data_IF_435965056742
#
_entry.id   IF_435965056742
#
_cell.length_a   1.000
_cell.length_b   1.000
_cell.length_c   1.000
_cell.angle_alpha   90.00
_cell.angle_beta   90.00
_cell.angle_gamma   90.00
#
_symmetry.space_group_name_H-M   'P 1'
#
loop_
_entity.id
_entity.type
_entity.pdbx_description
1 polymer ?
#
# COMPACT_ATOMS: atom_id res chain seq x y z
N UNK A 1 -17.14 -4.50 -0.57
CA UNK A 1 -17.69 -3.13 -1.05
C UNK A 1 -16.59 -2.50 -1.10
N UNK A 2 -17.00 -1.99 -0.03
CA UNK A 2 -15.47 -0.58 0.33
C UNK A 2 -13.87 -1.13 0.26
N UNK A 3 -13.63 -2.56 0.42
CA UNK A 3 -12.63 -2.69 1.34
C UNK A 3 -11.96 -2.56 2.19
N UNK A 4 -12.95 -2.30 3.08
CA UNK A 4 -11.80 -1.93 4.03
C UNK A 4 -12.22 -2.76 5.76
N UNK A 5 -11.65 -3.45 6.26
CA UNK A 5 -12.35 -4.05 7.54
C UNK A 5 -12.77 -2.94 8.48
N UNK A 6 -13.63 -4.09 9.47
CA UNK A 6 -14.24 -3.25 10.63
C UNK A 6 -13.54 -2.13 11.32
N UNK A 7 -12.63 -2.40 11.11
CA UNK A 7 -11.52 -1.33 11.93
C UNK A 7 -10.89 -0.18 11.45
N UNK A 8 -10.85 -0.33 10.04
CA UNK A 8 -10.58 0.38 9.03
C UNK A 8 -11.59 1.50 8.64
N UNK A 9 -12.97 0.66 8.94
CA UNK A 9 -14.35 1.60 8.69
C UNK A 9 -14.17 2.30 9.81
N UNK A 10 -14.08 2.06 10.96
CA UNK A 10 -14.71 2.86 12.35
C UNK A 10 -13.30 3.92 11.88
N UNK A 11 -12.38 3.95 11.70
CA UNK A 11 -11.11 4.75 11.72
C UNK A 11 -11.72 5.87 10.52
N UNK A 12 -12.09 5.66 9.47
CA UNK A 12 -11.69 6.22 8.43
C UNK A 12 -13.54 7.18 8.72
N UNK A 13 -14.39 6.40 9.25
CA UNK A 13 -15.97 6.94 9.05
C UNK A 13 -15.65 7.88 10.91
N UNK A 14 -15.35 7.72 11.84
CA UNK A 14 -14.18 8.36 12.97
C UNK A 14 -13.70 9.91 12.64
N UNK A 15 -12.87 9.73 11.61
CA UNK A 15 -11.91 11.24 11.01
C UNK A 15 -12.93 11.59 10.42
N UNK A 16 -14.16 11.20 9.48
CA UNK A 16 -14.55 11.99 8.58
C UNK A 16 -15.68 12.55 9.31
N UNK A 17 -16.30 11.91 10.75
CA UNK A 17 -17.31 12.81 11.29
C UNK A 17 -16.25 14.16 12.33
N UNK A 18 -14.92 13.67 13.00
CA UNK A 18 -14.55 14.24 13.74
C UNK A 18 -13.35 15.10 14.12
N UNK A 19 -12.62 14.95 13.00
CA UNK A 19 -11.60 15.38 12.01
C UNK A 19 -11.50 16.79 11.34
N UNK A 20 -11.67 18.11 12.27
CA UNK A 20 -11.90 19.44 11.48
C UNK A 20 -10.37 19.54 10.86
N UNK A 21 -9.04 19.46 11.68
CA UNK A 21 -7.98 19.82 11.51
C UNK A 21 -7.00 18.74 11.56
N UNK A 22 -5.87 19.05 10.87
CA UNK A 22 -4.62 18.21 11.23
C UNK A 22 -4.37 18.22 12.69
N UNK A 23 -4.28 17.08 13.67
CA UNK A 23 -4.42 16.79 14.76
C UNK A 23 -3.25 15.46 14.86
N UNK A 24 -2.86 15.17 16.08
CA UNK A 24 -1.97 14.14 16.65
C UNK A 24 -2.37 12.83 16.22
N UNK A 25 -1.83 11.90 15.48
CA UNK A 25 -2.40 10.26 15.52
C UNK A 25 -2.96 10.09 16.81
N UNK A 26 -2.56 9.78 17.69
CA UNK A 26 -2.48 9.64 19.15
C UNK A 26 -3.76 10.17 20.11
N UNK A 27 -3.97 11.43 19.48
CA UNK A 27 -5.78 12.54 20.02
C UNK A 27 -7.10 11.87 18.53
N UNK A 28 -6.20 11.36 17.52
CA UNK A 28 -7.33 10.98 16.62
C UNK A 28 -7.70 9.67 16.88
N UNK A 29 -6.47 8.92 17.69
CA UNK A 29 -7.20 7.86 17.59
C UNK A 29 -8.04 7.48 19.12
N UNK A 30 -7.95 8.28 20.27
CA UNK A 30 -8.59 8.30 21.32
C UNK A 30 -9.86 8.82 20.56
N UNK A 31 -10.23 10.06 20.11
CA UNK A 31 -11.24 10.62 19.56
C UNK A 31 -12.12 9.22 19.23
N UNK A 32 -11.58 8.82 17.85
CA UNK A 32 -12.20 7.28 17.63
C UNK A 32 -12.84 6.47 18.64
N UNK A 33 -11.48 6.02 19.00
CA UNK A 33 -12.23 4.77 20.55
C UNK A 33 -13.12 5.02 21.24
N UNK A 34 -13.42 6.84 21.42
CA UNK A 34 -14.58 6.83 22.51
C UNK A 34 -15.43 7.02 22.01
N UNK A 35 -15.65 7.63 20.28
CA UNK A 35 -17.05 8.09 19.81
C UNK A 35 -17.65 6.59 18.92
N UNK A 36 -16.55 5.69 18.77
CA UNK A 36 -17.18 4.62 17.56
C UNK A 36 -17.03 3.43 18.31
N UNK A 37 -17.49 3.65 19.31
CA UNK A 37 -17.49 2.04 20.49
C UNK A 37 -16.30 1.14 20.00
N UNK A 38 -15.01 1.32 20.37
CA UNK A 38 -14.07 0.63 19.67
C UNK A 38 -13.10 0.04 20.59
N UNK A 39 -13.66 -1.68 20.87
CA UNK A 39 -13.48 -2.77 21.46
C UNK A 39 -11.46 -3.45 21.64
N UNK A 40 -11.06 -3.13 20.54
CA UNK A 40 -9.75 -3.97 20.62
C UNK A 40 -8.58 -2.95 20.76
N UNK A 41 -8.42 -1.95 21.38
CA UNK A 41 -7.62 -1.23 21.93
C UNK A 41 -6.98 0.00 20.86
N UNK A 42 -6.12 1.10 21.47
CA UNK A 42 -5.70 2.27 20.71
C UNK A 42 -5.00 1.93 20.39
N UNK A 43 -3.64 0.59 20.50
CA UNK A 43 -2.81 0.37 19.32
C UNK A 43 -3.09 0.23 18.06
N UNK A 44 -4.03 -0.66 17.87
CA UNK A 44 -5.02 -1.17 17.11
C UNK A 44 -5.57 -0.05 16.10
N UNK A 45 -6.19 1.01 16.32
CA UNK A 45 -6.04 2.26 16.08
C UNK A 45 -5.52 2.89 15.15
N UNK A 46 -3.72 3.07 16.26
CA UNK A 46 -3.17 3.95 15.86
C UNK A 46 -2.68 3.20 14.47
N UNK A 47 -1.90 1.93 14.15
CA UNK A 47 -2.17 1.04 13.21
C UNK A 47 -2.61 1.24 11.97
N UNK A 48 -3.83 1.45 12.00
CA UNK A 48 -4.77 1.84 10.89
C UNK A 48 -4.72 3.13 10.04
N UNK A 49 -4.64 4.36 11.51
CA UNK A 49 -4.86 5.34 10.81
C UNK A 49 -3.02 5.68 10.35
N UNK A 50 -1.97 4.86 11.09
CA UNK A 50 -0.50 5.07 10.35
C UNK A 50 -0.96 4.44 8.81
N UNK A 51 -1.44 3.02 8.43
CA UNK A 51 -1.73 2.91 7.66
C UNK A 51 -2.05 3.26 6.19
N UNK A 52 -3.48 4.60 6.93
CA UNK A 52 -4.19 5.06 6.36
C UNK A 52 -3.22 6.40 5.24
N UNK A 53 -2.14 6.79 5.84
CA UNK A 53 -1.33 8.05 5.75
C UNK A 53 -0.24 7.48 4.94
N UNK A 54 0.56 5.96 5.29
CA UNK A 54 1.57 5.58 4.47
C UNK A 54 1.70 5.74 3.40
N UNK A 55 2.94 6.68 2.31
CA UNK A 55 2.80 6.91 1.00
C UNK A 55 3.88 6.99 0.18
N UNK A 56 5.10 5.94 1.16
CA UNK A 56 6.42 5.23 1.02
C UNK A 56 5.70 4.49 -0.36
N UNK A 57 7.10 4.33 -1.60
CA UNK A 57 7.04 3.22 -2.65
C UNK A 57 6.39 1.98 -2.13
N UNK A 58 5.50 1.47 -2.99
CA UNK A 58 4.80 0.36 -2.66
C UNK A 58 3.85 0.45 -1.18
N UNK A 59 3.43 1.52 -0.69
CA UNK A 59 2.56 1.78 0.40
C UNK A 59 1.09 1.24 -0.24
N UNK A 60 0.77 2.55 -0.20
CA UNK A 60 -0.83 3.31 -0.57
C UNK A 60 -1.17 3.66 -2.26
N UNK A 61 -1.50 3.38 -2.71
CA UNK A 61 -1.80 4.09 -4.67
C UNK A 61 -2.36 5.20 -4.56
N UNK A 62 -3.68 5.15 -3.34
CA UNK A 62 -4.31 6.38 -2.89
C UNK A 62 -4.59 6.61 -1.32
N UNK A 63 -3.27 7.31 -0.31
CA UNK A 63 -3.47 7.10 0.93
C UNK A 63 -4.77 8.12 1.52
N UNK A 64 -5.29 7.64 2.36
CA UNK A 64 -6.73 8.33 2.59
C UNK A 64 -6.56 9.26 3.75
N UNK A 65 -5.04 9.53 4.17
CA UNK A 65 -4.79 10.21 5.24
C UNK A 65 -3.18 11.29 4.79
N UNK A 66 -3.14 12.32 5.26
CA UNK A 66 -2.13 13.04 4.99
C UNK A 66 -0.88 12.39 6.09
N UNK A 67 0.13 12.05 5.77
CA UNK A 67 1.51 11.88 6.53
C UNK A 67 2.39 13.29 6.92
N UNK A 68 1.86 14.08 8.06
CA UNK A 68 2.93 15.04 8.84
C UNK A 68 3.89 14.53 9.89
N UNK A 69 5.12 14.21 8.94
CA UNK A 69 5.88 13.69 10.21
C UNK A 69 6.32 11.98 9.46
N UNK A 70 6.99 11.40 10.52
CA UNK A 70 7.43 9.98 9.72
C UNK A 70 6.65 8.75 10.36
N UNK A 71 6.03 8.79 9.27
CA UNK A 71 5.06 7.64 8.97
C UNK A 71 5.55 5.79 8.68
N UNK A 72 6.89 5.95 8.82
CA UNK A 72 7.56 4.62 7.98
C UNK A 72 8.00 4.76 6.76
N UNK A 73 8.66 3.62 6.32
CA UNK A 73 9.56 4.14 4.85
C UNK A 73 9.21 2.47 4.20
N UNK A 74 10.14 2.51 3.55
CA UNK A 74 10.05 1.13 2.88
C UNK A 74 11.88 0.72 3.47
N UNK A 75 12.11 0.94 3.77
CA UNK A 75 13.57 0.73 4.51
C UNK A 75 12.97 -0.57 5.54
N UNK A 76 12.37 -0.25 6.08
CA UNK A 76 12.00 -1.52 7.48
C UNK A 76 10.46 -1.75 7.14
N UNK A 77 10.60 -3.00 7.32
CA UNK A 77 9.38 -4.21 6.67
C UNK A 77 7.76 -3.31 7.19
N UNK A 78 6.88 -3.32 6.19
CA UNK A 78 5.22 -2.49 6.45
C UNK A 78 5.25 -0.70 7.43
N UNK A 79 6.38 -0.27 7.15
CA UNK A 79 7.05 1.21 7.71
C UNK A 79 6.41 1.34 9.29
N UNK A 80 7.57 0.28 9.87
CA UNK A 80 7.35 0.04 11.29
C UNK A 80 8.49 1.03 11.94
N UNK A 81 9.43 1.97 11.04
CA UNK A 81 9.71 2.40 11.43
C UNK A 81 9.44 4.06 11.41
N UNK A 82 7.70 4.27 11.48
CA UNK A 82 7.04 5.26 11.61
C UNK A 82 7.12 5.38 13.36
N UNK A 83 7.17 7.25 13.32
CA UNK A 83 7.68 7.56 15.05
C UNK A 83 5.97 7.71 15.43
N UNK A 84 6.67 7.60 17.15
CA UNK A 84 5.74 7.80 18.34
C UNK A 84 4.14 8.39 18.05
N UNK A 85 3.39 8.12 18.01
CA UNK A 85 1.90 8.43 17.75
C UNK A 85 1.39 9.99 18.12
N UNK A 86 2.33 10.27 19.07
CA UNK A 86 2.47 11.22 19.70
C UNK A 86 2.62 12.77 19.01
N UNK A 87 4.35 12.43 17.83
CA UNK A 87 4.78 13.30 17.40
C UNK A 87 4.46 13.03 16.02
N UNK A 88 3.34 12.75 15.58
CA UNK A 88 2.92 12.48 14.19
C UNK A 88 1.76 13.05 13.87
N UNK A 89 1.50 13.88 13.06
CA UNK A 89 0.24 14.51 12.82
C UNK A 89 -0.58 13.99 11.24
N UNK A 90 -1.77 14.25 11.50
CA UNK A 90 -2.61 13.62 9.95
C UNK A 90 -3.60 13.94 9.89
N UNK A 91 -4.73 14.12 8.65
CA UNK A 91 -5.99 14.92 8.44
C UNK A 91 -6.07 13.83 7.07
N UNK A 92 -7.71 14.23 7.04
CA UNK A 92 -8.29 13.12 5.72
C UNK A 92 -7.71 14.04 4.63
N UNK A 93 -6.95 13.56 3.45
CA UNK A 93 -6.88 14.02 2.12
C UNK A 93 -8.29 14.36 1.09
N UNK A 94 -8.53 15.35 0.93
CA UNK A 94 -8.99 16.31 -0.28
C UNK A 94 -9.49 15.05 -0.81
N UNK A 95 -8.95 14.21 -1.51
CA UNK A 95 -9.47 13.19 -2.66
C UNK A 95 -10.52 11.81 -1.65
N UNK A 96 -10.30 11.92 -0.55
CA UNK A 96 -10.61 10.74 0.50
C UNK A 96 -11.95 11.56 0.28
N UNK A 97 -12.69 13.07 0.23
CA UNK A 97 -13.76 13.26 0.03
C UNK A 97 -14.61 12.82 -1.50
N UNK A 98 -13.55 12.90 -2.00
CA UNK A 98 -13.82 12.38 -3.78
C UNK A 98 -14.24 10.86 -3.96
N UNK A 99 -13.46 9.93 -3.27
CA UNK A 99 -13.69 8.92 -3.24
C UNK A 99 -14.96 8.27 -2.21
N UNK A 100 -15.31 8.55 -1.42
CA UNK A 100 -16.25 8.33 -0.58
C UNK A 100 -17.13 9.64 0.04
N UNK A 101 -17.83 10.31 -1.12
CA UNK A 101 -18.60 11.28 -1.29
C UNK A 101 -19.51 11.46 0.49
N UNK A 102 -19.64 12.79 0.79
CA UNK A 102 -20.39 13.33 2.25
C UNK A 102 -22.11 12.90 2.16
N UNK A 103 -22.08 12.96 0.76
CA UNK A 103 -23.82 13.10 0.63
C UNK A 103 -24.44 11.61 0.50
N UNK A 104 -23.69 10.63 0.23
CA UNK A 104 -23.62 8.96 0.12
C UNK A 104 -23.44 8.68 2.05
N UNK A 105 -23.42 9.27 2.78
CA UNK A 105 -23.09 8.89 4.00
C UNK A 105 -23.77 8.73 4.89
N UNK A 106 -25.28 9.81 4.44
CA UNK A 106 -26.46 9.63 4.75
C UNK A 106 -27.17 8.67 4.27
N UNK A 107 -27.12 7.09 3.35
CA UNK A 107 -27.74 6.34 3.07
C UNK A 107 -27.57 4.97 2.76
N UNK A 108 -26.08 5.24 3.41
CA UNK A 108 -25.51 3.85 3.79
C UNK A 108 -26.09 3.16 5.70
N UNK A 109 -26.38 2.26 5.62
CA UNK A 109 -27.31 0.88 6.74
C UNK A 109 -25.61 1.22 7.29
N UNK A 110 -26.35 1.62 9.12
CA UNK A 110 -25.25 1.64 10.19
C UNK A 110 -25.16 0.94 11.32
N UNK A 111 -23.91 0.50 11.84
CA UNK A 111 -24.36 -0.68 12.91
C UNK A 111 -24.78 0.34 14.12
N UNK A 112 -25.25 -0.22 15.21
CA UNK A 112 -25.93 0.35 16.34
C UNK A 112 -24.99 -1.03 17.18
N UNK A 113 -23.99 0.05 17.94
CA UNK A 113 -23.38 -0.81 18.93
C UNK A 113 -23.59 -0.29 20.99
N UNK A 114 -23.86 -1.07 21.81
CA UNK A 114 -24.33 -0.26 23.20
C UNK A 114 -25.28 1.06 22.92
N UNK A 115 -26.17 1.27 21.89
CA UNK A 115 -27.36 1.94 21.72
C UNK A 115 -26.69 3.12 20.71
N UNK A 116 -25.59 3.26 20.65
CA UNK A 116 -25.29 4.16 19.94
C UNK A 116 -24.69 3.87 18.48
N UNK A 117 -25.08 4.33 17.54
CA UNK A 117 -24.61 4.46 16.31
C UNK A 117 -23.43 5.06 15.54
N UNK A 118 -22.43 3.83 15.32
CA UNK A 118 -21.25 3.44 15.05
C UNK A 118 -20.84 3.83 13.78
N UNK A 119 -19.73 2.90 13.39
CA UNK A 119 -19.53 2.90 11.37
C UNK A 119 -20.69 2.97 11.09
N UNK A 120 -20.56 2.84 9.66
CA UNK A 120 -21.13 2.23 8.46
C UNK A 120 -20.79 0.58 8.37
N UNK A 121 -21.96 -0.20 7.88
CA UNK A 121 -21.71 -1.49 7.39
C UNK A 121 -21.03 -1.59 6.23
N UNK A 122 -21.19 -0.91 5.60
CA UNK A 122 -20.31 -0.80 4.36
C UNK A 122 -19.93 0.62 3.55
N UNK A 123 -19.00 1.52 3.27
CA UNK A 123 -19.56 2.98 2.76
C UNK A 123 -19.82 2.16 1.18
N UNK A 124 -20.08 3.30 0.59
CA UNK A 124 -20.09 3.31 -1.52
C UNK A 124 -19.50 4.27 -1.96
N UNK A 125 -17.90 4.17 -2.28
CA UNK A 125 -17.01 4.99 -2.69
C UNK A 125 -17.13 4.78 -4.40
N UNK A 126 -17.30 5.56 -4.51
CA UNK A 126 -17.37 6.04 -6.36
C UNK A 126 -16.93 5.09 -7.60
N UNK A 127 -15.47 4.31 -6.66
CA UNK A 127 -14.59 3.52 -7.49
C UNK A 127 -14.69 2.39 -6.86
N UNK A 128 -14.18 1.17 -7.32
CA UNK A 128 -14.06 0.23 -6.01
C UNK A 128 -12.77 -0.02 -5.94
N UNK A 129 -12.74 0.74 -4.64
CA UNK A 129 -11.45 1.35 -3.83
C UNK A 129 -10.55 0.21 -3.10
N UNK A 130 -11.16 -1.28 -2.96
CA UNK A 130 -10.49 -2.32 -2.58
C UNK A 130 -9.57 -3.03 -3.55
N UNK A 131 -9.81 -2.24 -5.04
CA UNK A 131 -8.66 -2.65 -5.89
C UNK A 131 -7.60 -1.64 -6.24
N UNK A 132 -7.89 -0.30 -5.65
CA UNK A 132 -7.00 0.82 -5.56
C UNK A 132 -5.39 0.46 -4.84
N UNK A 133 -5.88 0.39 -3.45
CA UNK A 133 -5.03 0.05 -2.60
C UNK A 133 -4.59 -1.44 -2.28
N UNK A 134 -5.55 -1.97 -2.74
CA UNK A 134 -5.53 -4.19 -2.76
C UNK A 134 -5.97 -3.53 -1.39
N UNK A 135 -5.92 -4.86 -1.02
CA UNK A 135 -6.58 -5.57 0.44
C UNK A 135 -5.81 -7.02 1.01
N UNK A 136 -5.08 -7.56 2.00
CA UNK A 136 -4.79 -8.70 2.41
C UNK A 136 -5.24 -8.94 3.82
N UNK A 137 -6.18 -10.41 3.95
CA UNK A 137 -6.94 -10.88 5.09
C UNK A 137 -6.53 -12.14 5.43
N UNK A 138 -6.36 -12.65 6.23
CA UNK A 138 -5.88 -13.91 6.77
C UNK A 138 -7.32 -14.12 8.23
N UNK A 139 -8.05 -15.07 7.79
CA UNK A 139 -8.77 -15.92 8.63
C UNK A 139 -8.55 -17.28 9.06
N UNK A 140 -9.36 -17.76 9.92
CA UNK A 140 -9.58 -19.25 9.39
C UNK A 140 -10.14 -19.99 8.72
N UNK A 141 -9.30 -20.75 7.93
CA UNK A 141 -9.18 -21.51 6.82
C UNK A 141 -9.49 -20.80 5.52
N UNK A 142 -9.04 -19.10 5.63
CA UNK A 142 -9.28 -18.48 4.80
C UNK A 142 -8.11 -17.60 4.43
N UNK A 143 -7.74 -17.13 2.93
CA UNK A 143 -6.78 -16.42 2.77
C UNK A 143 -7.23 -15.17 1.74
N UNK A 144 -7.06 -13.93 1.58
CA UNK A 144 -7.81 -13.08 0.91
C UNK A 144 -6.68 -12.22 0.67
N UNK A 145 -6.26 -12.13 -1.34
CA UNK A 145 -5.25 -11.16 -1.13
C UNK A 145 -5.68 -10.23 -2.61
N UNK A 146 -6.01 -9.14 -2.67
CA UNK A 146 -6.21 -8.53 -3.38
C UNK A 146 -5.04 -7.59 -3.99
N UNK A 147 -4.08 -7.27 -4.50
CA UNK A 147 -3.07 -6.46 -5.40
C UNK A 147 -3.59 -5.88 -6.04
N UNK A 148 -3.21 -4.26 -5.40
CA UNK A 148 -4.01 -2.55 -6.55
C UNK A 148 -3.46 -2.55 -7.64
N UNK A 149 -4.24 -2.45 -8.53
CA UNK A 149 -4.11 -1.30 -9.75
C UNK A 149 -4.20 0.17 -9.86
N UNK A 150 -3.95 -0.05 -11.07
CA UNK A 150 -3.64 1.64 -11.64
C UNK A 150 -5.25 2.53 -11.52
N UNK A 151 -5.19 3.40 -10.33
CA UNK A 151 -6.57 3.98 -10.36
C UNK A 151 -7.20 4.71 -11.51
N UNK A 152 -6.49 5.09 -12.74
CA UNK A 152 -6.98 5.54 -13.91
C UNK A 152 -7.58 4.46 -15.08
N UNK A 153 -6.73 2.95 -14.72
CA UNK A 153 -7.75 1.91 -15.62
C UNK A 153 -9.15 1.84 -14.70
N UNK A 154 -9.08 1.73 -13.69
CA UNK A 154 -10.55 1.13 -12.37
C UNK A 154 -11.32 2.41 -12.88
N UNK A 155 -11.07 3.73 -13.13
CA UNK A 155 -11.86 4.63 -13.36
C UNK A 155 -12.62 4.65 -14.97
N UNK A 156 -11.50 3.94 -15.95
CA UNK A 156 -11.73 3.81 -16.99
C UNK A 156 -12.94 2.86 -17.19
N UNK A 157 -12.46 1.48 -16.17
CA UNK A 157 -13.80 0.71 -16.42
C UNK A 157 -15.23 0.90 -15.78
N UNK A 158 -15.04 1.46 -14.66
CA UNK A 158 -16.29 1.88 -14.05
C UNK A 158 -17.05 3.24 -15.39
N UNK A 159 -16.45 4.04 -15.84
CA UNK A 159 -16.93 4.65 -16.89
C UNK A 159 -17.42 3.89 -17.98
N UNK A 160 -16.93 3.21 -18.42
CA UNK A 160 -17.61 2.30 -19.44
C UNK A 160 -18.58 1.22 -19.07
N UNK A 161 -18.75 0.46 -17.95
CA UNK A 161 -19.69 0.18 -17.01
C UNK A 161 -21.42 1.14 -17.08
N UNK A 162 -20.55 2.32 -16.61
CA UNK A 162 -21.99 3.34 -16.82
C UNK A 162 -22.52 3.76 -18.50
N UNK A 163 -21.33 3.41 -19.30
CA UNK A 163 -22.11 3.62 -20.82
C UNK A 163 -22.17 2.80 -21.58
N UNK A 164 -22.04 1.24 -20.76
CA UNK A 164 -22.80 0.29 -21.45
C UNK A 164 -23.91 -0.47 -20.42
N UNK A 165 -24.15 0.28 -19.45
CA UNK A 165 -25.64 0.48 -19.08
C UNK A 165 -25.60 -1.05 -18.26
N UNK A 166 -24.48 -1.13 -17.86
CA UNK A 166 -24.07 -2.20 -16.96
C UNK A 166 -23.48 -3.22 -17.55
N UNK A 167 -23.77 -3.64 -19.07
CA UNK A 167 -22.92 -5.23 -19.76
C UNK A 167 -21.78 -5.04 -19.66
N UNK A 168 -21.34 -5.68 -18.42
CA UNK A 168 -19.73 -5.95 -18.27
C UNK A 168 -18.76 -6.81 -19.11
N UNK A 169 -19.42 -7.67 -20.07
CA UNK A 169 -19.02 -8.46 -21.20
C UNK A 169 -18.45 -7.35 -22.08
N UNK A 170 -19.38 -6.55 -22.66
CA UNK A 170 -19.76 -5.39 -23.37
C UNK A 170 -18.43 -3.96 -23.12
N UNK A 171 -18.70 -3.83 -21.73
CA UNK A 171 -17.79 -2.79 -20.97
C UNK A 171 -16.46 -2.87 -21.00
N UNK A 172 -16.28 -4.48 -20.20
CA UNK A 172 -14.69 -4.29 -19.94
C UNK A 172 -13.62 -5.16 -21.20
N UNK A 173 -14.86 -5.11 -22.36
CA UNK A 173 -13.89 -5.57 -23.26
C UNK A 173 -12.63 -4.80 -23.90
N UNK A 174 -11.21 -5.37 -24.27
CA UNK A 174 -10.27 -4.94 -24.36
C UNK A 174 -9.55 -3.81 -23.52
N UNK A 175 -10.48 -3.61 -22.34
CA UNK A 175 -9.73 -3.05 -21.06
C UNK A 175 -8.81 -3.74 -20.33
N UNK A 176 -7.51 -3.29 -19.90
CA UNK A 176 -6.82 -3.81 -19.43
C UNK A 176 -6.39 -3.06 -17.97
N UNK A 177 -6.35 -3.75 -16.64
CA UNK A 177 -6.44 -3.41 -15.37
C UNK A 177 -4.72 -3.69 -15.24
N UNK A 178 -4.19 -2.45 -15.16
CA UNK A 178 -2.41 -2.90 -14.49
C UNK A 178 -2.53 -3.10 -13.31
N UNK A 179 -1.13 -3.69 -12.67
CA UNK A 179 -1.02 -3.95 -11.21
C UNK A 179 -0.54 -2.58 -10.97
N UNK A 180 -0.12 -1.96 -10.23
CA UNK A 180 0.31 -0.72 -9.80
C UNK A 180 1.10 -0.45 -8.69
N UNK A 181 1.62 -0.15 -8.15
CA UNK A 181 2.64 0.40 -6.71
C UNK A 181 3.41 1.90 -7.15
N UNK A 182 2.43 2.50 -6.61
CA UNK A 182 3.06 4.38 -6.54
C UNK A 182 4.67 4.31 -6.24
N UNK A 183 5.45 4.94 -7.01
CA UNK A 183 6.58 5.40 -6.88
C UNK A 183 7.40 4.09 -7.20
N UNK A 184 7.23 2.96 -7.65
CA UNK A 184 7.72 1.63 -8.42
C UNK A 184 8.48 2.27 -9.63
N UNK A 185 9.51 1.88 -10.10
CA UNK A 185 10.37 1.85 -11.16
C UNK A 185 10.57 0.67 -11.44
N UNK A 186 10.26 -0.36 -10.88
CA UNK A 186 9.93 -1.90 -11.48
C UNK A 186 9.05 -2.21 -12.42
N UNK A 187 8.96 -3.79 -12.61
CA UNK A 187 7.62 -3.55 -13.43
C UNK A 187 6.75 -5.04 -13.12
N UNK A 188 5.59 -5.51 -13.68
CA UNK A 188 4.69 -6.63 -13.26
C UNK A 188 4.32 -7.03 -14.59
N UNK A 189 4.86 -8.69 -14.51
CA UNK A 189 4.37 -9.26 -15.99
C UNK A 189 3.33 -10.13 -15.08
N UNK A 190 2.17 -10.24 -15.94
CA UNK A 190 1.15 -11.34 -15.51
C UNK A 190 1.00 -12.09 -16.98
N UNK A 191 1.05 -13.45 -16.67
CA UNK A 191 0.87 -14.09 -17.65
C UNK A 191 -0.69 -15.02 -17.86
N UNK A 192 -1.34 -14.48 -16.89
CA UNK A 192 -3.14 -15.17 -16.56
C UNK A 192 -2.77 -16.31 -15.55
N UNK A 193 -1.37 -16.84 -15.46
CA UNK A 193 -1.88 -17.95 -14.57
C UNK A 193 -1.17 -18.16 -13.45
N UNK A 194 0.42 -17.00 -13.77
CA UNK A 194 0.98 -16.30 -12.48
C UNK A 194 1.34 -14.92 -12.44
N UNK A 195 1.48 -13.95 -11.83
CA UNK A 195 2.24 -12.52 -11.44
C UNK A 195 4.07 -12.31 -10.61
N UNK A 196 4.67 -11.85 -11.60
CA UNK A 196 5.86 -11.81 -11.14
C UNK A 196 6.30 -10.14 -10.91
N UNK A 197 6.14 -9.51 -9.77
CA UNK A 197 6.33 -8.19 -9.80
C UNK A 197 8.03 -8.45 -9.44
N UNK A 198 8.84 -7.33 -10.40
CA UNK A 198 10.44 -6.91 -10.84
C UNK A 198 10.48 -5.75 -10.01
N UNK A 199 12.04 -5.86 -9.44
CA UNK A 199 12.54 -4.26 -8.93
C UNK A 199 13.20 -3.74 -10.36
N UNK A 200 13.67 -2.71 -10.50
CA UNK A 200 14.78 -2.28 -11.40
C UNK A 200 16.21 -2.11 -10.63
N UNK A 201 17.12 -2.59 -12.02
CA UNK A 201 18.73 -2.55 -11.85
C UNK A 201 19.02 -2.24 -12.93
N UNK A 202 20.18 -1.56 -12.75
CA UNK A 202 21.04 -0.89 -13.88
C UNK A 202 22.58 -1.84 -14.02
N UNK A 203 23.35 -2.17 -14.65
CA UNK A 203 24.35 -2.21 -14.85
C UNK A 203 25.15 -1.13 -15.10
N UNK A 204 26.58 -0.72 -14.43
CA UNK A 204 26.67 0.25 -13.86
C UNK A 204 28.62 0.07 -14.87
N UNK A 205 28.72 -0.86 -14.67
CA UNK A 205 30.12 -1.70 -15.30
C UNK A 205 29.76 -3.02 -15.43
N UNK A 206 30.46 -3.72 -16.52
CA UNK A 206 30.96 -4.99 -16.36
C UNK A 206 32.24 -5.59 -17.11
N UNK A 207 33.01 -6.31 -16.70
CA UNK A 207 34.41 -6.36 -17.36
C UNK A 207 34.35 -8.28 -17.37
N UNK A 208 35.41 -8.60 -18.06
CA UNK A 208 35.45 -10.02 -17.84
C UNK A 208 35.29 -10.81 -16.49
N UNK A 209 36.06 -9.94 -15.43
CA UNK A 209 35.80 -11.33 -14.39
C UNK A 209 34.06 -10.94 -13.65
N UNK A 210 33.78 -9.25 -13.35
CA UNK A 210 32.75 -8.85 -12.57
C UNK A 210 31.71 -8.02 -13.02
N UNK A 211 30.45 -8.26 -12.70
CA UNK A 211 29.45 -7.48 -13.18
C UNK A 211 29.17 -6.68 -12.29
N UNK A 212 29.03 -4.81 -11.87
CA UNK A 212 28.72 -4.21 -10.88
C UNK A 212 27.55 -3.87 -11.47
N UNK A 213 25.95 -4.29 -10.59
CA UNK A 213 25.13 -3.89 -10.19
C UNK A 213 24.14 -2.97 -9.57
N UNK A 214 23.44 -1.94 -9.69
CA UNK A 214 22.75 -0.95 -9.27
C UNK A 214 21.46 -0.85 -9.01
N UNK A 215 21.01 -1.74 -7.92
CA UNK A 215 20.04 -1.46 -7.76
C UNK A 215 19.20 -0.54 -6.86
N UNK A 216 17.97 -0.03 -8.12
CA UNK A 216 16.96 0.93 -7.70
C UNK A 216 15.86 0.84 -7.53
N UNK A 217 15.41 -0.22 -7.59
CA UNK A 217 13.90 -0.54 -7.22
C UNK A 217 13.88 -1.97 -6.51
N UNK A 218 13.35 -2.28 -5.42
CA UNK A 218 13.02 -3.14 -5.16
C UNK A 218 11.23 -4.23 -5.68
N UNK A 219 11.80 -5.55 -5.35
CA UNK A 219 10.04 -6.64 -6.13
C UNK A 219 9.30 -6.07 -4.44
N UNK A 220 8.28 -5.67 -4.99
CA UNK A 220 6.92 -5.35 -4.44
C UNK A 220 6.58 -5.93 -2.73
N UNK A 221 6.68 -5.40 -1.61
CA UNK A 221 6.48 -6.03 -0.43
C UNK A 221 8.04 -6.35 -0.01
N UNK A 222 9.04 -6.15 -0.16
CA UNK A 222 10.32 -6.34 -0.11
C UNK A 222 10.78 -4.83 0.75
N UNK A 223 11.34 -4.98 1.85
CA UNK A 223 11.67 -3.57 2.60
C UNK A 223 13.70 -3.77 2.49
N UNK A 224 13.89 -2.42 2.48
CA UNK A 224 15.87 -2.88 2.20
C UNK A 224 16.01 -3.54 3.22
N UNK A 225 15.76 -3.61 4.61
CA UNK A 225 16.46 -4.03 5.56
C UNK A 225 16.27 -5.90 5.16
N UNK A 226 15.05 -6.06 4.48
CA UNK A 226 14.97 -7.87 4.11
C UNK A 226 16.25 -7.76 2.66
N UNK A 227 15.91 -7.02 2.16
CA UNK A 227 16.88 -7.07 0.97
C UNK A 227 18.27 -7.44 1.70
N UNK A 228 18.52 -6.96 2.24
CA UNK A 228 20.32 -6.65 3.22
C UNK A 228 20.55 -7.96 3.58
N UNK A 229 19.35 -8.65 4.30
CA UNK A 229 19.51 -9.90 4.96
C UNK A 229 19.90 -10.51 3.72
N UNK A 230 19.15 -10.80 2.79
CA UNK A 230 19.03 -11.85 1.43
C UNK A 230 20.34 -11.51 1.40
N UNK A 231 21.28 -10.08 0.57
CA UNK A 231 22.25 -9.75 0.02
C UNK A 231 23.38 -10.47 1.15
N UNK A 232 23.28 -10.70 2.15
CA UNK A 232 24.22 -11.11 3.34
C UNK A 232 24.52 -12.63 3.46
N UNK A 233 23.12 -13.21 2.88
CA UNK A 233 23.26 -14.45 2.57
C UNK A 233 23.79 -14.95 1.56
N UNK A 234 23.57 -14.40 0.40
CA UNK A 234 23.87 -14.39 -0.92
C UNK A 234 25.86 -13.98 -1.03
N UNK A 235 26.19 -13.16 0.08
CA UNK A 235 27.17 -13.04 0.02
C UNK A 235 28.40 -14.33 1.09
N UNK A 236 27.63 -14.57 1.73
CA UNK A 236 28.07 -15.81 2.82
C UNK A 236 28.56 -17.07 1.70
N UNK A 237 27.15 -17.42 0.92
CA UNK A 237 27.54 -18.49 -0.12
C UNK A 237 28.36 -18.14 -1.14
N UNK A 238 28.98 -17.31 -1.60
CA UNK A 238 29.66 -16.66 -2.57
C UNK A 238 29.08 -16.37 -4.05
N UNK A 239 28.36 -16.28 -3.43
CA UNK A 239 27.26 -15.88 -4.89
C UNK A 239 27.44 -13.96 -5.32
N UNK A 240 27.19 -13.13 -3.92
CA UNK A 240 27.75 -11.80 -3.96
C UNK A 240 28.98 -11.53 -3.45
N UNK A 241 30.20 -10.97 -4.40
CA UNK A 241 31.31 -10.69 -3.71
C UNK A 241 31.12 -9.31 -2.88
N UNK A 242 30.72 -8.44 -3.05
CA UNK A 242 29.99 -7.59 -2.46
C UNK A 242 28.99 -6.69 -2.55
N UNK A 243 28.70 -5.78 -1.31
CA UNK A 243 27.34 -5.13 -1.57
C UNK A 243 27.17 -3.83 -0.41
N UNK A 244 26.64 -2.56 -0.99
CA UNK A 244 26.86 -1.34 -0.41
C UNK A 244 25.39 -0.66 -0.28
N UNK A 245 25.21 -0.23 0.45
CA UNK A 245 23.35 0.54 0.66
C UNK A 245 23.31 1.69 0.71
N UNK A 246 22.90 2.86 0.06
CA UNK A 246 22.80 3.81 0.19
C UNK A 246 20.85 4.07 -0.04
N UNK A 247 20.51 3.79 0.24
CA UNK A 247 18.94 3.57 0.24
C UNK A 247 18.41 5.01 1.73
N UNK A 248 17.80 5.26 0.82
CA UNK A 248 16.92 6.57 1.68
C UNK A 248 15.42 6.26 1.86
N UNK A 249 15.22 6.90 2.66
CA UNK A 249 13.66 6.81 2.94
C UNK A 249 12.47 6.91 1.83
N UNK A 250 12.75 7.78 0.93
CA UNK A 250 12.07 8.12 0.01
C UNK A 250 12.85 7.10 -1.47
N UNK A 251 13.98 6.99 -1.30
CA UNK A 251 14.50 6.18 -2.86
C UNK A 251 15.65 4.93 -2.34
N UNK A 252 15.28 3.61 -2.85
CA UNK A 252 16.13 2.98 -2.47
C UNK A 252 17.57 3.04 -3.77
N UNK A 253 18.81 2.36 -3.14
CA UNK A 253 19.96 2.20 -3.71
C UNK A 253 20.74 1.29 -3.26
N UNK A 254 21.17 0.28 -4.04
CA UNK A 254 22.52 -0.87 -3.38
C UNK A 254 23.18 -0.94 -4.69
N UNK A 255 24.67 -0.76 -4.49
CA UNK A 255 25.58 -1.50 -5.61
C UNK A 255 25.71 -3.12 -4.82
N UNK A 256 25.72 -3.85 -5.94
CA UNK A 256 26.02 -5.26 -5.84
C UNK A 256 27.06 -5.26 -6.97
N UNK A 257 27.83 -5.91 -6.70
CA UNK A 257 29.04 -6.45 -6.98
C UNK A 257 29.00 -8.32 -7.38
N UNK A 258 29.08 -8.96 -8.33
CA UNK A 258 28.98 -10.50 -8.88
C UNK A 258 29.96 -10.60 -9.98
N UNK A 259 30.81 -11.92 -9.62
CA UNK A 259 31.21 -12.45 -10.50
C UNK A 259 30.65 -12.49 -11.89
N UNK A 260 31.43 -12.44 -13.25
CA UNK A 260 30.86 -12.41 -14.33
C UNK A 260 30.49 -13.56 -14.45
N UNK A 261 30.99 -15.19 -14.14
CA UNK A 261 30.41 -16.46 -14.28
C UNK A 261 28.88 -16.64 -13.88
N UNK A 262 28.61 -16.14 -12.38
CA UNK A 262 27.51 -16.28 -11.93
C UNK A 262 26.34 -15.26 -12.78
N UNK A 263 26.64 -13.93 -13.09
CA UNK A 263 25.66 -13.14 -13.94
C UNK A 263 25.50 -13.62 -14.71
N UNK A 264 26.28 -14.28 -15.88
CA UNK A 264 26.44 -15.13 -17.15
C UNK A 264 25.38 -16.44 -16.89
N UNK A 265 25.38 -17.11 -15.97
CA UNK A 265 24.64 -18.05 -15.55
C UNK A 265 23.07 -17.75 -14.94
N UNK A 266 22.95 -16.65 -14.84
CA UNK A 266 21.45 -16.54 -14.50
C UNK A 266 20.82 -15.73 -15.26
N UNK A 267 21.31 -14.86 -16.22
CA UNK A 267 21.06 -13.38 -16.57
C UNK A 267 21.14 -13.55 -18.38
N UNK A 268 21.38 -14.53 -19.00
CA UNK A 268 21.46 -14.99 -20.36
C UNK A 268 20.19 -15.25 -20.89
#
# INVERSE_FOLDING_TARGET
>A
VDGLKTSARKTLDGAMQFQKQSMRVSQLAGLISQKMAYHHGEASLIGVIINFAQDYTTANNLPLLTAEGQFGSRLVAGGKDHAAPRYIFTQLREHTWKVFPKADLHHVDRVTDDGEVVEPLRFAPVIPFVLVNGSIGITVGHRVEVHPRHPADIIAGVRAMIAHKGDAAAALAGLTFRRHFTGSLGSVVDDGKSMTAFGAVTIESMTDTEVKLRVVDLQQGVSAEKFRGQLAQLNSEGTVKSYFEYSTTEAMDFDVTVTREIYDGYWK
#
